data_IF_505757777265
#
_entry.id   IF_505757777265
#
_cell.length_a   1.000
_cell.length_b   1.000
_cell.length_c   1.000
_cell.angle_alpha   90.00
_cell.angle_beta   90.00
_cell.angle_gamma   90.00
#
_symmetry.space_group_name_H-M   'P 1'
#
loop_
_entity.id
_entity.type
_entity.pdbx_description
1 polymer ?
#
# COMPACT_ATOMS: atom_id res chain seq x y z
N UNK A 1 16.55 -20.33 -8.19
CA UNK A 1 15.43 -18.58 -7.63
C UNK A 1 14.88 -18.93 -6.20
N UNK A 2 15.29 -18.01 -5.19
CA UNK A 2 14.66 -17.91 -4.26
C UNK A 2 13.13 -18.54 -3.78
N UNK A 3 12.61 -18.86 -2.54
CA UNK A 3 11.26 -19.58 -2.27
C UNK A 3 10.39 -18.26 -2.58
N UNK A 4 11.19 -17.20 -1.87
CA UNK A 4 10.51 -15.60 -2.05
C UNK A 4 10.00 -15.38 -3.95
N UNK A 5 10.55 -15.73 -4.54
CA UNK A 5 10.36 -15.35 -6.19
C UNK A 5 9.76 -16.65 -6.37
N UNK A 6 9.59 -17.70 -6.44
CA UNK A 6 8.91 -18.90 -6.86
C UNK A 6 7.13 -18.48 -6.10
N UNK A 7 7.02 -17.85 -4.42
CA UNK A 7 5.75 -17.70 -4.07
C UNK A 7 5.28 -16.04 -5.03
N UNK A 8 5.89 -15.79 -5.48
CA UNK A 8 5.20 -14.22 -6.34
C UNK A 8 5.08 -14.84 -7.66
N UNK A 9 5.86 -15.62 -8.15
CA UNK A 9 5.34 -15.61 -9.54
C UNK A 9 4.29 -16.54 -9.86
N UNK A 10 3.68 -16.99 -8.37
CA UNK A 10 2.31 -18.19 -8.48
C UNK A 10 1.19 -17.04 -8.08
N UNK A 11 1.65 -16.27 -7.84
CA UNK A 11 0.48 -15.61 -7.04
C UNK A 11 -0.81 -14.65 -7.88
N UNK A 12 -1.59 -14.68 -7.79
CA UNK A 12 -2.65 -14.26 -8.57
C UNK A 12 -2.90 -13.11 -9.31
N UNK A 13 -3.53 -12.36 -10.37
CA UNK A 13 -2.69 -11.46 -11.01
C UNK A 13 -3.56 -10.17 -9.96
N UNK A 14 -4.94 -10.48 -9.84
CA UNK A 14 -5.44 -9.03 -8.39
C UNK A 14 -4.39 -9.39 -6.98
N UNK A 15 -3.98 -10.78 -6.81
CA UNK A 15 -2.97 -10.09 -5.58
C UNK A 15 -1.59 -9.12 -5.74
N UNK A 16 -1.09 -9.91 -7.04
CA UNK A 16 0.16 -8.97 -7.98
C UNK A 16 -0.14 -7.24 -7.93
N UNK A 17 -1.12 -6.99 -8.52
CA UNK A 17 -1.98 -5.66 -8.42
C UNK A 17 -1.79 -5.04 -7.11
N UNK A 18 -2.38 -5.47 -6.14
CA UNK A 18 -2.75 -5.30 -4.67
C UNK A 18 -1.26 -4.66 -4.37
N UNK A 19 -0.17 -5.77 -4.58
CA UNK A 19 1.08 -5.39 -4.19
C UNK A 19 2.04 -5.03 -5.09
N UNK A 20 1.47 -4.20 -6.45
CA UNK A 20 1.93 -3.01 -6.73
C UNK A 20 1.05 -1.86 -6.28
N UNK A 21 0.10 -1.60 -5.89
CA UNK A 21 -0.73 -0.58 -5.32
C UNK A 21 0.17 -0.05 -3.74
N UNK A 22 0.61 -1.11 -3.11
CA UNK A 22 1.59 -0.67 -1.87
C UNK A 22 2.96 -0.07 -2.53
N UNK A 23 3.47 -0.25 -3.62
CA UNK A 23 4.70 -0.24 -4.04
C UNK A 23 4.16 1.60 -4.38
N UNK A 24 3.45 1.91 -4.75
CA UNK A 24 3.14 3.31 -5.49
C UNK A 24 2.97 3.57 -4.46
N UNK A 25 2.23 3.55 -3.34
CA UNK A 25 2.03 3.73 -2.13
C UNK A 25 3.04 4.29 -1.31
N UNK A 26 4.30 3.87 -1.18
CA UNK A 26 5.65 3.67 -0.29
C UNK A 26 6.19 4.70 -1.70
N UNK A 27 6.11 4.46 -3.00
CA UNK A 27 6.90 5.42 -3.98
C UNK A 27 6.13 7.15 -3.47
N UNK A 28 4.79 7.25 -3.29
CA UNK A 28 4.17 8.79 -2.90
C UNK A 28 4.68 9.34 -1.66
N UNK A 29 4.41 8.65 -0.24
CA UNK A 29 5.39 8.79 0.98
C UNK A 29 7.20 9.24 0.39
N UNK A 30 7.89 8.39 -0.19
CA UNK A 30 9.56 8.39 -0.30
C UNK A 30 9.33 9.85 -1.20
N UNK A 31 8.24 10.39 -2.25
CA UNK A 31 8.18 11.55 -2.82
C UNK A 31 8.12 12.93 -1.75
N UNK A 32 7.17 12.61 -0.64
CA UNK A 32 6.43 13.48 0.16
C UNK A 32 7.78 13.48 1.10
N UNK A 33 8.49 12.56 1.40
CA UNK A 33 9.27 12.65 2.41
C UNK A 33 10.80 13.33 2.09
N UNK A 34 10.82 13.81 0.67
CA UNK A 34 12.16 14.16 0.23
C UNK A 34 11.56 15.61 0.05
N UNK A 35 10.32 15.73 -0.02
CA UNK A 35 9.46 17.00 -0.76
C UNK A 35 9.94 18.08 0.71
N UNK A 36 9.67 17.52 1.67
CA UNK A 36 9.33 17.99 3.18
C UNK A 36 9.62 16.76 4.06
N UNK A 37 11.05 16.56 4.28
CA UNK A 37 11.37 16.07 5.01
C UNK A 37 11.38 16.61 6.88
N UNK A 38 10.58 17.41 7.43
CA UNK A 38 10.64 18.22 8.39
C UNK A 38 9.15 17.50 8.51
N UNK A 39 8.19 17.36 8.28
CA UNK A 39 7.20 16.71 8.51
C UNK A 39 7.44 15.17 8.83
N UNK A 40 8.31 14.40 8.59
CA UNK A 40 8.89 13.37 9.26
C UNK A 40 10.00 13.41 10.20
N UNK A 41 9.61 13.25 11.48
CA UNK A 41 11.27 12.96 12.63
C UNK A 41 11.78 11.83 12.38
N UNK A 42 12.57 11.64 10.81
CA UNK A 42 13.46 10.99 10.53
C UNK A 42 12.82 10.41 9.43
N UNK A 43 13.08 8.71 9.39
CA UNK A 43 12.23 7.63 8.07
C UNK A 43 10.59 7.59 8.25
N UNK A 44 10.03 7.72 7.34
CA UNK A 44 8.37 7.70 7.45
C UNK A 44 8.30 6.82 7.74
N UNK A 45 7.54 6.38 9.30
CA UNK A 45 6.78 4.95 9.62
C UNK A 45 5.87 4.67 8.96
N UNK A 46 5.43 5.27 7.93
CA UNK A 46 4.61 4.09 6.86
C UNK A 46 5.04 3.65 5.86
N UNK A 47 6.29 3.93 5.56
CA UNK A 47 6.83 3.00 4.28
C UNK A 47 7.48 1.63 4.84
N UNK A 48 7.86 1.96 6.15
CA UNK A 48 7.95 0.45 7.37
C UNK A 48 6.84 -0.50 7.78
N UNK A 49 5.70 -0.04 7.61
CA UNK A 49 4.04 -0.78 7.54
C UNK A 49 3.54 -1.41 6.70
N UNK A 50 3.97 -0.33 5.57
CA UNK A 50 3.55 -1.03 3.82
C UNK A 50 4.59 -1.83 3.21
N UNK A 51 5.60 -1.84 4.40
CA UNK A 51 6.90 -2.56 3.50
C UNK A 51 6.60 -4.21 4.38
N UNK A 52 6.05 -4.35 5.46
CA UNK A 52 5.69 -4.96 6.38
C UNK A 52 4.80 -5.78 6.19
N UNK A 53 3.69 -5.39 5.47
CA UNK A 53 2.41 -5.77 5.13
C UNK A 53 2.46 -6.23 3.68
N UNK A 54 3.35 -5.74 2.89
CA UNK A 54 3.56 -6.29 1.52
C UNK A 54 4.62 -7.90 1.60
N UNK A 55 5.09 -7.81 2.85
CA UNK A 55 5.79 -8.59 2.69
C UNK A 55 5.15 -10.35 3.06
N UNK A 56 4.14 -9.82 4.23
CA UNK A 56 3.17 -10.73 5.09
C UNK A 56 2.20 -11.04 3.84
N UNK A 57 1.60 -10.56 2.50
CA UNK A 57 0.97 -10.76 1.86
C UNK A 57 1.84 -11.61 0.98
N UNK A 58 2.93 -11.57 0.54
CA UNK A 58 3.31 -12.95 0.17
C UNK A 58 3.93 -13.89 0.29
N UNK A 59 4.63 -13.93 1.97
CA UNK A 59 4.46 -14.74 2.77
C UNK A 59 3.49 -15.87 2.91
N UNK A 60 1.86 -15.01 3.22
CA UNK A 60 0.63 -15.67 2.85
C UNK A 60 0.34 -15.70 1.91
N UNK A 61 1.15 -16.02 0.40
CA UNK A 61 0.47 -15.96 -0.79
C UNK A 61 -0.44 -16.76 -1.13
N UNK A 62 0.18 -18.60 -0.68
CA UNK A 62 -0.92 -19.33 -1.08
C UNK A 62 -2.60 -19.48 -0.33
N UNK A 63 -2.88 -18.82 0.28
CA UNK A 63 -4.01 -18.60 1.41
C UNK A 63 -4.44 -17.61 0.93
N UNK A 64 -6.29 -17.89 0.40
CA UNK A 64 -6.96 -16.99 -0.17
C UNK A 64 -7.27 -15.52 0.76
N UNK A 65 -6.92 -15.85 1.83
CA UNK A 65 -6.94 -14.40 2.79
C UNK A 65 -5.43 -13.60 3.18
N UNK A 66 -4.50 -13.90 2.23
CA UNK A 66 -3.49 -13.18 1.95
C UNK A 66 -3.41 -11.52 1.44
N UNK A 67 -4.38 -11.02 0.67
CA UNK A 67 -4.15 -9.82 0.30
C UNK A 67 -4.87 -8.65 1.75
N UNK A 68 -5.24 -9.51 2.90
CA UNK A 68 -5.87 -8.86 3.75
C UNK A 68 -5.26 -8.18 4.90
N UNK A 69 -3.72 -8.08 3.90
CA UNK A 69 -3.16 -7.30 5.05
C UNK A 69 -2.83 -6.11 3.95
N UNK A 70 -2.67 -6.22 2.88
CA UNK A 70 -2.98 -4.97 1.72
C UNK A 70 -4.14 -3.77 2.10
N UNK A 71 -5.36 -4.45 2.05
CA UNK A 71 -6.16 -3.95 2.65
C UNK A 71 -6.27 -3.46 3.71
N UNK A 72 -6.15 -3.84 4.82
CA UNK A 72 -5.99 -3.30 6.43
C UNK A 72 -5.00 -1.97 6.23
N UNK A 73 -3.62 -2.42 5.93
CA UNK A 73 -2.69 -0.93 6.07
C UNK A 73 -3.10 0.55 5.03
N UNK A 74 -3.61 -0.19 3.70
CA UNK A 74 -4.39 0.91 2.67
C UNK A 74 -5.64 1.47 3.81
N UNK A 75 -6.26 0.91 3.65
CA UNK A 75 -6.93 1.60 4.82
C UNK A 75 -6.91 2.06 6.02
N UNK A 76 -5.85 1.76 6.43
CA UNK A 76 -5.48 2.20 8.04
C UNK A 76 -4.60 3.63 7.56
N UNK A 77 -3.90 3.87 7.03
CA UNK A 77 -3.02 5.37 6.07
C UNK A 77 -4.25 6.10 5.48
N UNK A 78 -5.10 5.66 4.70
CA UNK A 78 -6.06 6.40 4.12
C UNK A 78 -6.95 7.31 5.40
N UNK A 79 -7.66 6.33 5.49
CA UNK A 79 -9.28 6.81 6.96
C UNK A 79 -8.01 7.77 8.38
N UNK A 80 -6.67 6.83 8.61
CA UNK A 80 -6.17 7.52 9.69
C UNK A 80 -5.45 9.03 9.32
N UNK A 81 -5.12 8.97 8.13
CA UNK A 81 -4.50 10.04 7.64
C UNK A 81 -5.31 11.31 7.54
N UNK A 82 -6.73 11.23 7.06
CA UNK A 82 -7.62 11.97 6.82
C UNK A 82 -8.37 12.42 8.43
N UNK A 83 -8.70 11.06 9.00
CA UNK A 83 -8.83 11.15 10.38
C UNK A 83 -7.85 12.52 11.22
N UNK A 84 -6.60 12.53 10.59
CA UNK A 84 -5.56 13.20 11.48
C UNK A 84 -5.72 14.75 10.86
N UNK A 85 -6.52 14.73 9.38
CA UNK A 85 -6.26 16.03 8.68
C UNK A 85 -5.12 16.05 8.22
N UNK A 86 -3.96 15.42 7.65
CA UNK A 86 -2.86 14.84 7.19
C UNK A 86 -2.80 15.15 5.34
N UNK A 87 -3.86 14.40 5.30
CA UNK A 87 -4.31 14.06 3.91
C UNK A 87 -4.30 15.28 3.30
N UNK A 88 -5.71 15.98 3.84
CA UNK A 88 -5.88 17.19 3.77
C UNK A 88 -4.98 18.35 3.47
N UNK A 89 -4.08 18.50 4.63
CA UNK A 89 -2.89 19.36 5.22
C UNK A 89 -2.00 19.24 3.39
N UNK A 90 -1.53 17.87 3.31
CA UNK A 90 -0.35 17.90 2.48
C UNK A 90 -0.97 18.24 1.18
N UNK A 91 -2.69 18.06 0.64
CA UNK A 91 -3.09 18.64 -0.61
C UNK A 91 -3.72 19.81 -0.85
N UNK A 92 -3.05 20.70 0.63
CA UNK A 92 -3.33 22.21 0.51
C UNK A 92 -1.88 22.97 0.74
N UNK A 93 -1.19 22.37 0.77
CA UNK A 93 0.49 22.30 0.84
C UNK A 93 0.41 23.26 -0.02
N UNK A 94 1.68 24.26 -0.11
CA UNK A 94 2.37 25.34 -1.36
C UNK A 94 3.71 24.70 -2.18
N UNK A 95 3.82 23.44 -1.45
CA UNK A 95 4.91 22.63 -1.75
C UNK A 95 4.70 21.22 -2.66
N UNK A 96 4.43 21.20 -4.03
CA UNK A 96 4.37 20.50 -4.93
C UNK A 96 4.47 19.28 -4.69
N UNK A 97 5.64 19.11 -4.16
CA UNK A 97 5.73 17.29 -3.74
C UNK A 97 5.56 16.51 -2.90
N UNK A 98 5.03 17.29 -1.99
CA UNK A 98 4.19 16.97 -0.85
C UNK A 98 2.30 16.89 -1.69
N UNK A 99 2.08 17.67 -2.43
CA UNK A 99 1.04 17.56 -2.82
C UNK A 99 1.16 16.23 -3.80
N UNK A 100 2.21 16.35 -4.65
CA UNK A 100 1.84 14.69 -6.00
C UNK A 100 2.06 13.76 -4.91
N UNK A 101 3.19 13.75 -3.87
CA UNK A 101 3.80 12.37 -3.33
C UNK A 101 2.65 11.67 -2.43
N UNK A 102 1.54 13.05 -1.93
CA UNK A 102 0.30 12.56 -1.14
C UNK A 102 -0.76 12.25 -2.14
N UNK A 103 -1.09 12.86 -3.59
CA UNK A 103 -1.77 11.80 -4.35
C UNK A 103 -1.49 10.94 -5.08
N UNK A 104 0.12 10.27 -5.22
CA UNK A 104 0.36 9.06 -5.80
C UNK A 104 0.22 8.06 -4.88
N UNK A 105 0.68 8.31 -3.41
CA UNK A 105 -0.01 7.84 -2.09
C UNK A 105 -0.88 7.07 -2.19
N UNK A 106 -1.88 8.19 -2.14
CA UNK A 106 -3.40 8.14 -1.71
C UNK A 106 -4.15 6.94 -2.76
N UNK A 107 -3.54 7.10 -4.38
CA UNK A 107 -4.15 6.47 -5.41
C UNK A 107 -3.67 4.99 -5.25
N UNK A 108 -2.09 4.83 -4.98
CA UNK A 108 -1.53 3.65 -4.87
C UNK A 108 -2.62 2.62 -3.90
N UNK A 109 -2.68 3.11 -2.51
CA UNK A 109 -3.41 2.63 -1.36
C UNK A 109 -4.59 2.50 -1.96
N UNK A 110 -5.23 3.08 -2.55
CA UNK A 110 -6.50 3.18 -2.77
C UNK A 110 -7.07 1.56 -4.27
N UNK A 111 -6.18 1.55 -4.64
CA UNK A 111 -5.69 0.32 -5.76
C UNK A 111 -5.46 -0.67 -5.13
N UNK A 112 -4.77 -0.81 -3.97
CA UNK A 112 -4.40 -1.82 -3.57
C UNK A 112 -5.33 -2.08 -2.71
N UNK A 113 -6.27 -1.54 -2.18
CA UNK A 113 -7.33 -2.02 -1.33
C UNK A 113 -8.40 -2.45 -2.12
N UNK A 114 -8.61 -2.08 -3.03
CA UNK A 114 -9.56 -2.52 -4.03
C UNK A 114 -9.31 -4.04 -4.78
N UNK A 115 -7.78 -4.05 -4.95
CA UNK A 115 -7.17 -5.20 -5.90
C UNK A 115 -6.99 -6.38 -4.63
N UNK A 116 -7.20 -6.00 -3.68
CA UNK A 116 -6.99 -6.83 -2.63
C UNK A 116 -8.26 -7.60 -1.86
N UNK A 117 -9.21 -7.11 -1.73
CA UNK A 117 -10.39 -7.60 -1.93
C UNK A 117 -10.76 -8.00 -2.71
N UNK A 118 -10.51 -7.62 -4.56
CA UNK A 118 -11.14 -8.51 -5.26
C UNK A 118 -10.09 -9.61 -5.37
N UNK A 119 -9.03 -10.06 -4.91
CA UNK A 119 -8.47 -10.79 -5.09
C UNK A 119 -8.81 -12.06 -3.96
N UNK A 120 -9.27 -11.82 -2.76
CA UNK A 120 -9.80 -12.53 -1.76
C UNK A 120 -11.33 -12.66 -2.43
N UNK A 121 -12.06 -11.85 -2.73
CA UNK A 121 -13.70 -12.67 -3.36
C UNK A 121 -13.38 -13.40 -4.52
N UNK A 122 -12.81 -13.26 -5.38
CA UNK A 122 -12.35 -14.35 -6.31
C UNK A 122 -11.74 -15.62 -6.38
N UNK A 123 -10.73 -15.51 -5.07
CA UNK A 123 -10.13 -16.75 -4.21
C UNK A 123 -10.87 -17.56 -3.34
N UNK A 124 -11.64 -17.00 -2.65
CA UNK A 124 -13.03 -17.53 -1.96
C UNK A 124 -13.84 -18.36 -3.07
N UNK A 125 -14.36 -17.89 -4.23
CA UNK A 125 -15.31 -18.31 -5.26
C UNK A 125 -14.35 -19.37 -5.30
N UNK A 126 -13.72 -19.32 -6.08
CA UNK A 126 -12.81 -20.46 -6.84
C UNK A 126 -12.40 -21.62 -5.91
N UNK A 127 -13.05 -21.24 -4.60
CA UNK A 127 -13.17 -22.65 -3.14
C UNK A 127 -13.95 -22.70 -3.14
N UNK A 128 -15.16 -22.67 -3.93
CA UNK A 128 -16.92 -23.10 -2.82
C UNK A 128 -17.19 -23.56 -4.25
#
# INVERSE_FOLDING_TARGET
>A
MSTIAARFSATPRSTKLSLSGLAVGVLGLVVQWIADPAEFPGFPPGIVFIAVCAALVVAASGRWWAPVFSVLISLWILLGGLAAGMLTANLLSGDAGTVAGNVVMSLGLAVAAVAGVVAMLAARRARA
#
